data_IF_601084479751
#
_entry.id   IF_601084479751
#
_cell.length_a   1.000
_cell.length_b   1.000
_cell.length_c   1.000
_cell.angle_alpha   90.00
_cell.angle_beta   90.00
_cell.angle_gamma   90.00
#
_symmetry.space_group_name_H-M   'P 1'
#
loop_
_entity.id
_entity.type
_entity.pdbx_description
1 polymer ?
#
# COMPACT_ATOMS: atom_id res chain seq x y z
N UNK A 1 -9.32 -19.96 -21.88
CA UNK A 1 -10.68 -18.84 -21.64
C UNK A 1 -9.39 -17.55 -21.31
N UNK A 2 -9.67 -16.97 -22.43
CA UNK A 2 -8.78 -15.69 -22.19
C UNK A 2 -10.38 -14.94 -20.88
N UNK A 3 -9.70 -14.63 -20.20
CA UNK A 3 -10.10 -13.54 -18.64
C UNK A 3 -9.82 -12.14 -19.27
N UNK A 4 -10.87 -11.53 -20.06
CA UNK A 4 -10.88 -9.92 -20.57
C UNK A 4 -10.69 -9.14 -19.18
N UNK A 5 -10.07 -8.74 -18.60
CA UNK A 5 -10.23 -7.88 -17.42
C UNK A 5 -10.92 -6.88 -17.71
N UNK A 6 -12.03 -6.57 -17.11
CA UNK A 6 -12.74 -4.90 -17.65
C UNK A 6 -12.64 -3.92 -16.82
N UNK A 7 -11.83 -2.88 -16.51
CA UNK A 7 -10.95 -2.44 -15.72
C UNK A 7 -12.01 -1.52 -14.63
N UNK A 8 -13.03 -1.09 -15.39
CA UNK A 8 -14.19 -0.56 -14.58
C UNK A 8 -14.85 -1.21 -14.32
N UNK A 9 -15.26 -2.32 -14.40
CA UNK A 9 -16.03 -3.30 -13.50
C UNK A 9 -15.15 -3.83 -12.03
N UNK A 10 -14.03 -3.73 -12.21
CA UNK A 10 -13.09 -4.18 -11.71
C UNK A 10 -12.99 -2.81 -10.07
N UNK A 11 -12.92 -1.79 -10.91
CA UNK A 11 -13.16 -0.78 -10.21
C UNK A 11 -14.37 -0.46 -9.28
N UNK A 12 -15.84 -1.00 -9.92
CA UNK A 12 -17.03 -0.29 -9.15
C UNK A 12 -17.01 -1.83 -7.81
N UNK A 13 -16.51 -3.14 -8.64
CA UNK A 13 -16.34 -3.99 -7.40
C UNK A 13 -15.51 -3.84 -6.12
N UNK A 14 -14.38 -3.02 -6.39
CA UNK A 14 -13.21 -2.77 -5.53
C UNK A 14 -13.90 -1.63 -4.59
N UNK A 15 -14.46 -0.68 -5.13
CA UNK A 15 -15.90 0.31 -4.52
C UNK A 15 -16.86 -0.10 -3.66
N UNK A 16 -17.55 -0.74 -4.16
CA UNK A 16 -18.58 -1.45 -3.48
C UNK A 16 -18.17 -2.62 -2.54
N UNK A 17 -16.82 -3.23 -2.39
CA UNK A 17 -16.28 -4.12 -0.98
C UNK A 17 -16.10 -3.28 -0.12
N UNK A 18 -16.39 -3.97 1.26
CA UNK A 18 -16.17 -3.99 2.46
C UNK A 18 -14.84 -3.10 2.84
N UNK A 19 -14.66 -2.39 3.38
CA UNK A 19 -13.52 -2.29 3.73
C UNK A 19 -12.68 -3.37 4.75
N UNK A 20 -11.62 -4.20 4.11
CA UNK A 20 -11.35 -5.40 4.68
C UNK A 20 -9.36 -4.69 4.71
N UNK A 21 -9.21 -3.14 4.94
CA UNK A 21 -7.71 -2.93 4.93
C UNK A 21 -7.72 -3.52 6.46
N UNK A 22 -8.44 -3.86 7.58
CA UNK A 22 -8.11 -3.79 8.91
C UNK A 22 -7.73 -5.45 9.10
N UNK A 23 -8.18 -5.91 8.28
CA UNK A 23 -7.27 -7.77 7.90
C UNK A 23 -5.74 -7.79 7.40
N UNK A 24 -5.33 -6.83 6.98
CA UNK A 24 -4.24 -6.86 6.09
C UNK A 24 -3.05 -6.29 7.29
N UNK A 25 -2.06 -6.78 7.16
CA UNK A 25 -0.81 -6.45 7.80
C UNK A 25 -0.50 -4.89 7.77
N UNK A 26 -0.04 -3.75 8.76
CA UNK A 26 -0.06 -2.57 8.65
C UNK A 26 1.40 -2.69 7.72
N UNK A 27 1.24 -1.70 6.27
CA UNK A 27 2.50 -2.40 5.26
C UNK A 27 3.76 -1.12 6.15
N UNK A 28 3.13 -0.43 6.70
CA UNK A 28 4.49 -0.20 7.96
C UNK A 28 4.54 -0.23 9.72
N UNK A 29 4.25 -1.65 9.30
CA UNK A 29 4.89 -2.53 9.99
C UNK A 29 5.96 -2.78 10.37
N UNK A 30 7.11 -2.48 11.35
CA UNK A 30 8.20 -2.06 11.58
C UNK A 30 9.17 -0.83 11.34
N UNK A 31 8.35 0.14 10.28
CA UNK A 31 9.34 0.94 10.37
C UNK A 31 8.97 2.26 11.54
N UNK A 32 10.46 2.71 11.81
CA UNK A 32 10.71 3.38 12.37
C UNK A 32 9.65 4.61 13.01
N UNK A 33 9.96 5.18 14.16
CA UNK A 33 8.82 6.60 14.17
C UNK A 33 8.52 7.63 13.05
N UNK A 34 10.04 8.25 12.87
CA UNK A 34 10.30 8.97 11.78
C UNK A 34 10.45 8.99 10.54
N UNK A 35 10.71 7.43 10.25
CA UNK A 35 9.82 6.94 8.77
C UNK A 35 8.67 6.72 8.41
N UNK A 36 7.91 6.43 9.45
CA UNK A 36 6.26 6.16 9.68
C UNK A 36 6.13 7.59 9.18
N UNK A 37 6.13 8.91 10.05
CA UNK A 37 5.83 10.08 10.13
C UNK A 37 5.78 10.69 8.90
N UNK A 38 7.41 10.91 7.81
CA UNK A 38 7.40 10.92 7.15
C UNK A 38 6.35 9.93 5.74
N UNK A 39 6.28 8.59 5.77
CA UNK A 39 5.42 7.82 5.12
C UNK A 39 4.19 8.46 5.27
N UNK A 40 3.72 8.91 6.45
CA UNK A 40 1.82 9.94 6.77
C UNK A 40 2.31 11.26 5.95
N UNK A 41 3.25 11.78 5.76
CA UNK A 41 2.97 13.39 5.36
C UNK A 41 3.95 13.68 4.04
N UNK A 42 4.81 12.65 3.77
CA UNK A 42 5.10 12.78 2.65
C UNK A 42 4.98 11.90 1.51
N UNK A 43 4.99 10.17 1.67
CA UNK A 43 4.80 9.49 0.41
C UNK A 43 3.46 8.99 0.04
N UNK A 44 2.16 9.49 1.18
CA UNK A 44 1.10 9.46 1.14
C UNK A 44 0.37 10.71 0.21
N UNK A 45 0.98 11.48 0.53
CA UNK A 45 0.76 12.92 -0.47
C UNK A 45 0.94 12.59 -1.78
N UNK A 46 2.42 12.35 -1.64
CA UNK A 46 2.81 12.13 -3.41
C UNK A 46 2.61 11.32 -4.29
N UNK A 47 1.71 10.09 -3.36
CA UNK A 47 1.38 8.95 -4.19
C UNK A 47 0.03 9.40 -4.59
N UNK A 48 -0.76 10.04 -3.77
CA UNK A 48 -2.42 10.72 -4.06
C UNK A 48 -1.89 12.03 -5.10
N UNK A 49 -0.43 12.24 -5.30
CA UNK A 49 -0.29 13.36 -6.44
C UNK A 49 -0.51 15.08 -5.68
N UNK A 50 -0.67 14.99 -4.89
CA UNK A 50 -0.44 16.08 -4.07
C UNK A 50 0.84 16.55 -3.67
N UNK A 51 1.23 18.06 -3.88
CA UNK A 51 2.14 18.51 -3.45
C UNK A 51 2.72 18.69 -1.96
N UNK A 52 4.00 18.44 -1.69
CA UNK A 52 4.51 18.42 -0.33
C UNK A 52 5.30 19.35 0.08
N UNK A 53 4.91 20.20 0.72
CA UNK A 53 6.15 21.52 1.22
C UNK A 53 6.94 20.88 2.54
N UNK A 54 8.29 20.99 1.72
CA UNK A 54 8.90 20.22 3.06
C UNK A 54 9.44 21.57 4.49
N UNK A 55 8.69 23.10 3.98
CA UNK A 55 8.97 23.85 5.33
C UNK A 55 7.80 23.41 6.10
N UNK A 56 6.76 22.34 5.85
CA UNK A 56 5.55 22.42 6.75
C UNK A 56 5.94 20.93 7.69
N UNK A 57 7.16 20.40 7.16
CA UNK A 57 7.42 19.44 8.06
C UNK A 57 8.25 19.73 9.35
N UNK A 58 7.32 18.62 10.36
CA UNK A 58 8.27 19.03 11.70
C UNK A 58 9.94 17.93 11.06
N UNK A 59 10.92 18.57 11.53
CA UNK A 59 12.04 18.49 11.33
C UNK A 59 12.82 17.71 12.41
N UNK A 60 12.47 17.73 13.56
CA UNK A 60 12.69 16.73 14.83
C UNK A 60 11.89 15.24 15.13
N UNK A 61 10.79 14.92 13.89
CA UNK A 61 10.40 14.08 13.85
C UNK A 61 10.95 12.76 13.48
N UNK A 62 12.22 13.21 12.16
CA UNK A 62 12.98 12.24 11.92
C UNK A 62 14.55 12.70 11.56
N UNK A 63 15.23 11.68 11.04
CA UNK A 63 16.21 11.56 10.99
C UNK A 63 16.69 11.34 9.93
N UNK A 64 17.79 11.38 9.22
CA UNK A 64 18.69 11.00 7.70
C UNK A 64 18.23 9.72 7.74
N UNK A 65 18.68 8.74 8.47
CA UNK A 65 18.17 7.24 8.38
C UNK A 65 17.01 6.64 8.02
N UNK A 66 15.63 7.46 8.65
CA UNK A 66 14.33 7.38 8.53
C UNK A 66 13.95 7.95 6.83
N UNK A 67 14.87 8.76 6.21
CA UNK A 67 14.76 9.27 4.60
C UNK A 67 14.77 8.06 3.91
N UNK A 68 16.20 7.09 4.05
CA UNK A 68 16.51 6.49 3.32
C UNK A 68 15.61 5.25 3.18
N UNK A 69 15.13 4.60 4.69
CA UNK A 69 14.07 3.73 4.85
C UNK A 69 13.14 4.04 3.95
N UNK A 70 12.12 5.21 3.92
CA UNK A 70 10.94 4.90 3.25
C UNK A 70 11.66 5.64 1.84
N UNK A 71 12.76 5.71 1.44
CA UNK A 71 12.78 6.10 -0.01
C UNK A 71 13.14 4.27 -0.12
N UNK A 72 13.95 3.65 0.19
CA UNK A 72 13.75 1.94 0.21
C UNK A 72 12.21 1.20 -0.44
N UNK A 73 11.41 1.78 0.92
CA UNK A 73 10.28 0.89 1.28
C UNK A 73 9.40 1.72 -0.09
N UNK A 74 9.81 2.49 -1.01
CA UNK A 74 9.18 2.94 -1.62
C UNK A 74 9.68 2.11 -3.12
N UNK A 75 11.04 2.15 -2.90
CA UNK A 75 11.65 1.42 -4.55
C UNK A 75 11.06 0.03 -4.05
N UNK A 76 11.29 -0.90 -3.14
CA UNK A 76 10.69 -2.05 -3.23
C UNK A 76 9.50 -2.62 -3.34
N UNK A 77 8.19 -1.49 -2.74
CA UNK A 77 7.10 -1.65 -3.00
C UNK A 77 6.11 -1.03 -4.26
N UNK A 78 6.86 -0.60 -5.16
CA UNK A 78 6.21 0.45 -6.07
C UNK A 78 7.00 0.89 -7.24
N UNK A 79 8.40 0.78 -7.07
CA UNK A 79 8.91 1.32 -8.02
C UNK A 79 8.72 0.68 -9.81
N UNK A 80 8.76 -0.87 -9.31
CA UNK A 80 8.96 -1.71 -10.61
C UNK A 80 7.82 -1.68 -11.24
N UNK A 81 6.50 -1.04 -11.10
CA UNK A 81 5.33 -1.19 -12.36
C UNK A 81 5.11 0.25 -12.11
N UNK A 82 4.50 0.00 -13.70
CA UNK A 82 3.54 1.45 -13.42
C UNK A 82 2.38 1.85 -12.21
N UNK A 83 2.54 3.18 -11.48
CA UNK A 83 2.08 3.14 -10.02
C UNK A 83 0.41 2.33 -10.26
N UNK A 84 -0.18 2.59 -11.40
CA UNK A 84 -1.57 1.16 -11.43
C UNK A 84 -1.43 -0.36 -10.91
N UNK A 85 -0.04 -0.31 -12.06
CA UNK A 85 -0.05 -2.05 -11.69
C UNK A 85 1.05 -1.99 -10.21
N UNK A 86 1.89 -1.47 -9.83
CA UNK A 86 2.53 -1.59 -8.39
C UNK A 86 1.27 -1.27 -7.18
N UNK A 87 0.44 -0.98 -7.45
CA UNK A 87 -0.66 -0.52 -6.46
C UNK A 87 -1.54 -1.81 -6.77
N UNK A 88 -1.87 -2.58 -7.91
CA UNK A 88 -2.54 -4.11 -8.55
C UNK A 88 -1.70 -5.16 -7.76
N UNK A 89 -0.19 -4.87 -7.97
CA UNK A 89 0.58 -6.16 -7.77
C UNK A 89 0.18 -5.85 -6.38
N UNK A 90 0.82 -5.16 -5.30
CA UNK A 90 1.36 -5.21 -4.20
C UNK A 90 -0.01 -5.43 -3.26
N UNK A 91 -1.47 -4.87 -3.52
CA UNK A 91 -2.86 -5.45 -3.68
C UNK A 91 -2.93 -7.41 -3.82
N UNK A 92 -2.61 -7.45 -4.66
CA UNK A 92 -1.76 -9.17 -5.09
C UNK A 92 -1.64 -9.98 -3.80
N UNK A 93 -0.29 -9.05 -4.09
CA UNK A 93 0.65 -9.83 -3.24
C UNK A 93 0.17 -10.14 -2.08
N UNK A 94 -0.22 -9.08 -1.32
CA UNK A 94 -1.21 -9.42 -0.21
C UNK A 94 -2.00 -10.16 -0.19
N UNK A 95 -2.99 -10.28 -0.78
CA UNK A 95 -3.97 -11.03 -0.74
C UNK A 95 -3.60 -12.20 -1.08
N UNK A 96 -2.99 -12.89 -1.86
CA UNK A 96 -2.35 -13.88 -2.48
C UNK A 96 -1.35 -14.91 -0.84
N UNK A 97 -0.53 -13.81 0.19
CA UNK A 97 -0.11 -14.11 0.93
C UNK A 97 -0.58 -14.45 2.42
N UNK A 98 -2.53 -14.13 2.41
CA UNK A 98 -2.93 -13.95 3.31
C UNK A 98 -3.64 -15.61 3.53
N UNK A 99 -3.38 -16.09 4.66
CA UNK A 99 -4.13 -17.32 4.70
C UNK A 99 -5.42 -17.16 4.45
N UNK A 100 -6.29 -18.43 3.94
CA UNK A 100 -7.10 -18.49 3.56
C UNK A 100 -9.08 -18.31 4.89
N UNK A 101 -9.64 -17.19 4.54
CA UNK A 101 -10.24 -17.39 5.92
C UNK A 101 -11.57 -17.76 5.83
N UNK A 102 -11.47 -18.77 4.26
CA UNK A 102 -12.57 -19.78 4.19
C UNK A 102 -11.83 -21.25 5.17
N UNK A 103 -12.48 -20.92 6.07
CA UNK A 103 -12.22 -22.69 6.98
C UNK A 103 -13.31 -23.53 5.93
N UNK A 104 -13.23 -24.35 5.26
CA UNK A 104 -13.45 -25.61 4.90
C UNK A 104 -14.81 -25.61 4.41
N UNK A 105 -15.93 -25.02 4.51
CA UNK A 105 -17.02 -26.49 4.79
C UNK A 105 -17.11 -27.59 4.16
N UNK A 106 -17.26 -28.75 5.03
CA UNK A 106 -17.17 -29.96 4.64
C UNK A 106 -18.68 -29.81 4.31
N UNK A 107 -18.83 -30.26 3.05
CA UNK A 107 -20.36 -30.51 2.29
C UNK A 107 -20.47 -32.43 2.72
N UNK A 108 -21.32 -32.57 3.94
CA UNK A 108 -21.63 -33.65 4.21
C UNK A 108 -22.61 -33.79 2.73
#
# INVERSE_FOLDING_TARGET
MSRTIIISRLMELLRNTEDESGRFADPTAGLSVGARYLFDNVLIPLMNGAEVNTGSLDMDRFDREDIGTIFDFYTDNYTGYSQEFSRLRNYYDVCCGAPPVCRRTAFL
#
